data_IF_158474132352
#
_entry.id   IF_158474132352
#
_cell.length_a   1.000
_cell.length_b   1.000
_cell.length_c   1.000
_cell.angle_alpha   90.00
_cell.angle_beta   90.00
_cell.angle_gamma   90.00
#
_symmetry.space_group_name_H-M   'P 1'
#
loop_
_entity.id
_entity.type
_entity.pdbx_description
1 polymer ?
#
# COMPACT_ATOMS: atom_id res chain seq x y z
N UNK A 1 -22.91 2.50 -20.12
CA UNK A 1 -21.66 3.78 -19.70
C UNK A 1 -20.75 2.44 -19.05
N UNK A 2 -19.31 2.89 -19.55
CA UNK A 2 -18.26 2.24 -19.50
C UNK A 2 -17.50 2.60 -18.04
N UNK A 3 -17.58 2.15 -17.28
CA UNK A 3 -16.85 2.14 -15.41
C UNK A 3 -15.16 1.71 -16.32
N UNK A 4 -14.56 3.09 -15.89
CA UNK A 4 -12.68 2.44 -15.77
C UNK A 4 -12.47 1.82 -14.28
N UNK A 5 -11.72 1.18 -14.15
CA UNK A 5 -10.89 0.50 -12.99
C UNK A 5 -9.69 1.06 -13.08
N UNK A 6 -8.80 0.91 -11.76
CA UNK A 6 -7.49 0.72 -11.29
C UNK A 6 -7.28 -0.81 -11.10
N UNK A 7 -5.71 -0.66 -10.80
CA UNK A 7 -5.72 -2.13 -10.41
C UNK A 7 -5.54 -1.54 -8.92
N UNK A 8 -5.78 -2.09 -7.54
CA UNK A 8 -6.08 -1.75 -6.50
C UNK A 8 -4.93 -2.97 -5.72
N UNK A 9 -3.85 -1.69 -4.83
CA UNK A 9 -3.04 -2.43 -4.01
C UNK A 9 -3.28 -1.42 -2.55
N UNK A 10 -2.78 -2.93 -1.62
CA UNK A 10 -3.35 -2.19 -0.29
C UNK A 10 -2.67 -1.27 0.34
N UNK A 11 -1.20 -1.44 0.12
CA UNK A 11 0.64 -0.87 0.44
C UNK A 11 0.04 0.55 0.00
N UNK A 12 -0.26 1.33 -0.93
CA UNK A 12 -1.20 2.63 -1.42
C UNK A 12 -1.78 3.10 -0.42
N UNK A 13 -2.02 2.57 0.74
CA UNK A 13 -3.58 3.25 1.42
C UNK A 13 -2.44 3.25 2.59
N UNK A 14 -1.58 2.72 3.10
CA UNK A 14 -1.32 1.98 4.47
C UNK A 14 0.31 3.58 4.80
N UNK A 15 0.12 5.00 4.27
CA UNK A 15 0.63 5.47 4.51
C UNK A 15 0.76 6.52 5.85
N UNK A 16 -0.24 6.05 6.85
CA UNK A 16 -0.15 6.81 8.16
C UNK A 16 -0.36 5.43 9.12
N UNK A 17 0.42 5.92 10.73
CA UNK A 17 -0.01 4.73 11.58
C UNK A 17 -1.49 4.33 11.59
N UNK A 18 -2.50 5.31 11.70
CA UNK A 18 -3.63 4.79 12.27
C UNK A 18 -4.50 3.83 11.21
N UNK A 19 -4.08 4.00 9.99
CA UNK A 19 -4.22 2.74 8.74
C UNK A 19 -3.19 1.49 8.86
N UNK A 20 -2.44 1.74 8.96
CA UNK A 20 -1.38 0.65 9.12
C UNK A 20 -2.12 -0.19 10.81
N UNK A 21 -2.76 0.46 11.48
CA UNK A 21 -2.92 0.07 12.88
C UNK A 21 -4.92 -0.91 12.38
N UNK A 22 -5.24 -0.40 11.71
CA UNK A 22 -6.78 -0.52 11.45
C UNK A 22 -6.57 -1.87 10.35
N UNK A 23 -6.05 -1.66 9.34
CA UNK A 23 -5.71 -2.55 8.46
C UNK A 23 -4.55 -4.32 9.15
N UNK A 24 -3.59 -3.70 9.94
CA UNK A 24 -3.46 -5.29 10.89
C UNK A 24 -4.17 -5.79 11.76
N UNK A 25 -5.54 -5.05 12.63
CA UNK A 25 -6.39 -5.11 13.31
C UNK A 25 -7.35 -6.03 12.68
N UNK A 26 -7.92 -5.42 11.21
CA UNK A 26 -8.54 -6.52 10.37
C UNK A 26 -8.15 -7.71 10.11
N UNK A 27 -7.26 -7.95 9.75
CA UNK A 27 -6.45 -8.88 9.68
C UNK A 27 -6.20 -10.08 10.90
N UNK A 28 -5.74 -9.48 12.01
CA UNK A 28 -5.86 -10.28 13.13
C UNK A 28 -7.73 -10.80 13.85
N UNK A 29 -8.30 -10.09 13.42
CA UNK A 29 -9.77 -10.24 13.67
C UNK A 29 -10.65 -11.05 12.95
N UNK A 30 -9.63 -11.88 11.38
CA UNK A 30 -10.08 -12.86 10.74
C UNK A 30 -9.08 -14.19 11.29
N UNK A 31 -8.58 -14.00 11.79
CA UNK A 31 -7.69 -15.11 12.56
C UNK A 31 -7.00 -16.03 11.74
N UNK A 32 -7.09 -15.90 10.48
CA UNK A 32 -6.61 -16.59 9.48
C UNK A 32 -4.94 -16.46 9.41
N UNK A 33 -3.90 -17.14 9.39
CA UNK A 33 -1.93 -16.80 9.43
C UNK A 33 -1.68 -16.07 8.33
N UNK A 34 -3.04 -16.50 7.08
CA UNK A 34 -2.45 -16.06 5.56
C UNK A 34 -2.48 -14.79 5.50
N UNK A 35 -3.77 -14.61 6.03
CA UNK A 35 -4.41 -12.93 5.33
C UNK A 35 -3.26 -12.23 6.59
N UNK A 36 -2.87 -12.26 7.84
CA UNK A 36 -1.91 -12.19 8.62
C UNK A 36 -0.61 -11.35 8.26
N UNK A 37 -0.07 -13.00 7.30
CA UNK A 37 1.07 -12.86 7.07
C UNK A 37 1.14 -11.79 5.74
N UNK A 38 -0.14 -11.47 4.55
CA UNK A 38 -0.06 -11.08 3.80
C UNK A 38 -0.04 -9.39 4.36
N UNK A 39 -1.06 -9.01 5.15
CA UNK A 39 -1.05 -7.81 5.87
C UNK A 39 0.25 -7.33 6.33
N UNK A 40 1.34 -8.41 7.01
CA UNK A 40 2.37 -7.68 7.39
C UNK A 40 3.72 -7.29 6.07
N UNK A 41 2.94 -8.31 4.81
CA UNK A 41 4.11 -7.55 3.84
C UNK A 41 3.84 -6.14 3.21
N UNK A 42 2.40 -6.39 3.24
CA UNK A 42 1.64 -5.14 2.20
C UNK A 42 2.19 -3.99 3.20
N UNK A 43 2.57 -3.76 4.70
CA UNK A 43 2.64 -2.99 5.83
C UNK A 43 3.94 -2.68 5.44
N UNK A 44 5.01 -3.85 5.19
CA UNK A 44 6.41 -3.55 5.10
C UNK A 44 7.18 -3.14 3.28
N UNK A 45 6.05 -3.75 2.32
CA UNK A 45 5.73 -2.71 1.40
C UNK A 45 5.50 -1.09 1.15
N UNK A 46 4.77 -0.83 2.30
CA UNK A 46 4.30 0.47 2.07
C UNK A 46 4.84 1.50 2.72
N UNK A 47 5.57 0.95 3.71
CA UNK A 47 7.12 1.28 4.40
C UNK A 47 7.68 1.63 3.69
N UNK A 48 8.39 0.60 2.66
CA UNK A 48 9.55 0.59 1.75
C UNK A 48 9.44 1.65 0.93
N UNK A 49 8.38 1.97 0.25
CA UNK A 49 7.61 3.01 -0.62
C UNK A 49 7.98 4.54 -0.29
N UNK A 50 7.50 4.57 1.25
CA UNK A 50 7.65 5.56 2.12
C UNK A 50 8.68 6.00 2.02
N UNK A 51 10.19 5.20 2.25
CA UNK A 51 10.86 5.75 2.67
C UNK A 51 11.80 5.83 1.61
N UNK A 52 11.39 4.83 -0.24
CA UNK A 52 12.13 5.73 -1.74
C UNK A 52 11.29 6.41 -2.33
N UNK A 53 10.74 7.36 -1.81
CA UNK A 53 9.58 8.42 -1.82
C UNK A 53 10.77 9.32 -1.36
N UNK A 54 10.90 9.25 -0.09
CA UNK A 54 11.64 10.76 0.63
C UNK A 54 12.89 10.37 0.50
N UNK A 55 13.42 9.39 -0.24
CA UNK A 55 15.02 9.30 -0.50
C UNK A 55 15.03 10.44 -2.07
N UNK A 56 14.19 9.99 -2.90
CA UNK A 56 13.98 10.26 -4.16
C UNK A 56 13.74 11.80 -4.08
N UNK A 57 13.41 12.20 -3.37
CA UNK A 57 12.71 13.95 -3.19
C UNK A 57 11.51 13.38 -3.81
N UNK A 58 10.73 12.85 -3.70
CA UNK A 58 9.45 12.84 -4.25
C UNK A 58 7.95 12.59 -3.44
N UNK A 59 7.06 12.94 -3.75
CA UNK A 59 5.78 12.30 -3.07
C UNK A 59 5.36 10.65 -3.41
N UNK A 60 4.73 9.79 -2.33
CA UNK A 60 4.70 8.40 -2.74
C UNK A 60 3.60 8.23 -3.95
N UNK A 61 2.88 8.97 -3.87
CA UNK A 61 1.64 9.79 -5.14
C UNK A 61 2.46 9.62 -6.56
N UNK A 62 3.73 10.45 -6.72
CA UNK A 62 4.43 10.63 -7.68
C UNK A 62 5.16 9.10 -8.12
N UNK A 63 5.82 8.62 -7.11
CA UNK A 63 6.49 7.38 -7.17
C UNK A 63 5.20 6.52 -7.59
N UNK A 64 4.31 5.81 -7.13
CA UNK A 64 3.33 5.23 -7.30
C UNK A 64 2.93 5.17 -8.68
N UNK A 65 2.83 6.42 -9.31
CA UNK A 65 2.09 6.79 -10.53
C UNK A 65 3.74 6.37 -11.78
N UNK A 66 4.64 7.15 -11.25
CA UNK A 66 5.88 6.34 -12.13
C UNK A 66 6.42 4.82 -12.52
N UNK A 67 5.75 4.21 -11.77
CA UNK A 67 5.64 2.88 -11.48
C UNK A 67 4.47 1.99 -12.19
N UNK A 68 3.50 2.37 -12.29
CA UNK A 68 2.24 2.02 -13.20
C UNK A 68 2.53 1.93 -14.53
N UNK A 69 1.48 1.39 -14.79
CA UNK A 69 1.42 0.89 -16.33
C UNK A 69 1.85 1.76 -17.14
N UNK A 70 0.98 3.07 -17.17
CA UNK A 70 1.05 4.09 -18.18
C UNK A 70 2.52 5.26 -17.52
N UNK A 71 3.55 4.24 -16.79
CA UNK A 71 4.55 5.54 -16.48
C UNK A 71 5.37 6.78 -16.98
N UNK A 72 4.77 7.85 -16.84
CA UNK A 72 5.27 8.92 -17.78
C UNK A 72 6.79 9.48 -17.98
#
# INVERSE_FOLDING_TARGET
MIIKTTKWDAADYLDNPKAIVEYLNAAFEDGNSALIIGALDDVARAKRMSKLAKSAGITREALSRSLGEDGD
#
